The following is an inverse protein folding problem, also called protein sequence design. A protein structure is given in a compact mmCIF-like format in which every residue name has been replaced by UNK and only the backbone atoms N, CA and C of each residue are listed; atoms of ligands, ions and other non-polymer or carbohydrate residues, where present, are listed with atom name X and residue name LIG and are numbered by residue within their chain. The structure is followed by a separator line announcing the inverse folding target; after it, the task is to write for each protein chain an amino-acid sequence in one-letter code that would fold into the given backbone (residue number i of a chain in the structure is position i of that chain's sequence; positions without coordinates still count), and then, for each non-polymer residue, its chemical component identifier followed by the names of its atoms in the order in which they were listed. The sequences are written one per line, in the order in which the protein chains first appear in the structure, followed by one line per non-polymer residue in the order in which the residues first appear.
data_IF_148854883182
#
_entry.id   IF_148854883182
#
_cell.length_a   1.000
_cell.length_b   1.000
_cell.length_c   1.000
_cell.angle_alpha   90.00
_cell.angle_beta   90.00
_cell.angle_gamma   90.00
#
_symmetry.space_group_name_H-M   'P 1'
#
loop_
_entity.id
_entity.type
_entity.pdbx_description
1 polymer ?
#
# COMPACT_ATOMS: atom_id res chain seq x y z
N UNK A 1 -5.44 -9.78 -7.41
CA UNK A 1 -4.05 -9.63 -7.25
C UNK A 1 -3.68 -11.03 -7.54
N UNK A 2 -3.89 -11.61 -5.95
CA UNK A 2 -3.27 -12.51 -5.03
C UNK A 2 -3.12 -14.07 -6.13
N UNK A 3 -3.77 -14.42 -7.31
CA UNK A 3 -3.73 -15.22 -8.40
C UNK A 3 -2.35 -14.96 -8.95
N UNK A 4 -2.13 -13.23 -9.01
CA UNK A 4 -0.72 -13.06 -9.96
C UNK A 4 0.39 -12.82 -9.71
N UNK A 5 -0.08 -12.54 -7.88
CA UNK A 5 0.75 -13.15 -7.15
C UNK A 5 1.82 -14.18 -6.97
N UNK A 6 0.88 -15.43 -6.54
CA UNK A 6 1.21 -17.00 -6.68
C UNK A 6 1.91 -17.35 -8.01
N UNK A 7 1.30 -17.09 -8.71
CA UNK A 7 1.62 -17.50 -9.86
C UNK A 7 3.31 -16.71 -10.28
N UNK A 8 3.61 -15.11 -9.74
CA UNK A 8 5.11 -14.72 -9.91
C UNK A 8 6.10 -15.56 -9.01
N UNK A 9 5.59 -15.91 -7.36
CA UNK A 9 6.24 -16.85 -6.84
C UNK A 9 6.31 -17.91 -7.03
N UNK A 10 5.22 -18.84 -8.05
CA UNK A 10 5.65 -20.11 -8.64
C UNK A 10 6.79 -19.84 -9.87
N UNK A 11 7.39 -18.73 -10.21
CA UNK A 11 8.07 -18.45 -11.31
C UNK A 11 7.84 -18.38 -12.74
N UNK A 12 6.31 -18.19 -12.48
CA UNK A 12 5.58 -18.17 -14.16
C UNK A 12 6.36 -17.17 -14.68
N UNK A 13 6.11 -15.99 -14.56
CA UNK A 13 6.88 -14.89 -14.43
C UNK A 13 6.90 -13.54 -14.26
N UNK A 14 6.62 -12.48 -14.75
CA UNK A 14 6.87 -10.65 -14.01
C UNK A 14 5.04 -10.75 -13.82
N UNK A 15 4.73 -9.88 -12.43
CA UNK A 15 3.54 -9.33 -12.68
C UNK A 15 3.34 -7.66 -11.61
N UNK A 16 2.67 -7.02 -12.05
CA UNK A 16 2.61 -5.43 -11.60
C UNK A 16 1.59 -5.73 -10.96
N UNK A 17 1.61 -5.26 -9.77
CA UNK A 17 0.45 -5.04 -8.45
C UNK A 17 1.01 -3.74 -7.46
N UNK A 18 0.14 -3.82 -6.43
CA UNK A 18 -0.09 -2.75 -6.07
C UNK A 18 1.51 -3.13 -4.72
N UNK A 19 2.26 -2.25 -4.30
CA UNK A 19 3.96 -2.32 -3.28
C UNK A 19 3.20 -3.32 -1.81
N UNK A 20 1.46 -2.51 -0.97
CA UNK A 20 1.17 -3.43 -0.10
C UNK A 20 0.77 -4.74 -0.04
N UNK A 21 0.73 -5.00 -1.34
CA UNK A 21 0.01 -6.63 -1.98
C UNK A 21 0.95 -7.73 -1.65
N UNK A 22 2.46 -7.48 -2.00
CA UNK A 22 3.80 -8.36 -2.25
C UNK A 22 4.32 -8.07 -0.81
N UNK A 23 4.04 -7.25 -0.18
CA UNK A 23 4.97 -6.54 1.48
C UNK A 23 5.45 -7.95 2.05
N UNK A 24 4.80 -8.97 2.33
CA UNK A 24 5.18 -9.87 3.04
C UNK A 24 6.11 -10.74 2.29
N UNK A 25 5.96 -11.31 0.80
CA UNK A 25 6.36 -11.98 -0.29
C UNK A 25 8.15 -11.49 -0.50
N UNK A 26 8.14 -10.26 -0.59
CA UNK A 26 9.25 -9.27 -0.82
C UNK A 26 10.24 -9.74 0.35
N UNK A 27 9.36 -9.24 1.93
CA UNK A 27 10.32 -9.74 2.99
C UNK A 27 10.86 -10.77 3.36
N UNK A 28 10.22 -12.16 2.63
CA UNK A 28 10.47 -13.58 2.75
C UNK A 28 11.15 -14.01 1.69
N UNK A 29 11.45 -12.95 1.10
CA UNK A 29 12.60 -13.13 -0.33
C UNK A 29 12.15 -14.10 -1.54
N UNK A 30 11.00 -14.37 -1.75
CA UNK A 30 10.26 -15.04 -2.44
C UNK A 30 9.86 -14.32 -3.71
N UNK A 31 9.73 -13.15 -3.70
CA UNK A 31 9.58 -12.18 -4.55
C UNK A 31 10.82 -11.08 -5.04
N UNK A 32 11.23 -10.14 -6.13
CA UNK A 32 12.11 -9.69 -6.00
C UNK A 32 11.23 -8.15 -6.78
N UNK A 33 11.77 -6.95 -6.33
CA UNK A 33 11.20 -6.17 -7.47
C UNK A 33 11.89 -5.81 -8.70
N UNK A 34 11.64 -5.63 -9.76
CA UNK A 34 12.49 -5.06 -10.56
C UNK A 34 11.96 -4.04 -11.33
N UNK A 35 12.42 -3.21 -12.57
CA UNK A 35 12.42 -2.27 -13.67
C UNK A 35 12.06 -0.60 -12.42
N UNK A 36 12.58 -0.25 -10.96
CA UNK A 36 12.32 0.42 -9.87
C UNK A 36 12.68 1.66 -10.58
N UNK A 37 13.65 1.93 -11.29
CA UNK A 37 13.73 3.14 -12.31
C UNK A 37 12.77 3.60 -12.95
N UNK A 38 11.60 2.69 -13.04
CA UNK A 38 10.56 3.15 -14.18
C UNK A 38 9.36 3.21 -13.33
N UNK A 39 9.13 2.89 -11.99
CA UNK A 39 8.08 3.29 -11.42
C UNK A 39 7.55 4.72 -11.14
N UNK A 40 6.11 4.17 -11.16
CA UNK A 40 5.75 5.55 -10.87
C UNK A 40 5.29 6.00 -10.10
N UNK A 41 5.26 7.94 -9.64
CA UNK A 41 4.92 7.99 -8.27
C UNK A 41 3.81 7.53 -6.87
N UNK A 42 4.22 7.58 -5.89
CA UNK A 42 3.71 6.85 -5.04
C UNK A 42 2.07 7.23 -5.25
N UNK A 43 1.08 5.99 -5.10
CA UNK A 43 -0.47 6.34 -5.45
C UNK A 43 -0.82 7.04 -4.01
N UNK A 44 -1.96 8.25 -4.62
CA UNK A 44 -2.40 8.98 -3.31
C UNK A 44 -2.99 8.36 -2.85
N UNK A 45 -3.19 8.18 -1.19
CA UNK A 45 -4.34 7.53 0.04
C UNK A 45 -4.93 8.26 0.74
N UNK A 46 -6.32 8.04 0.85
CA UNK A 46 -7.25 8.78 1.22
C UNK A 46 -8.11 8.05 2.27
N UNK A 47 -8.66 8.76 3.10
CA UNK A 47 -9.69 8.16 3.88
C UNK A 47 -10.76 8.69 3.82
N UNK A 48 -12.36 8.07 3.47
CA UNK A 48 -12.89 8.55 3.17
C UNK A 48 -13.86 7.96 4.09
N UNK A 49 -14.74 8.84 4.10
CA UNK A 49 -16.38 8.27 5.50
C UNK A 49 -17.56 8.68 4.51
N UNK A 50 -18.34 8.65 4.94
CA UNK A 50 -20.00 9.10 4.82
C UNK A 50 -20.16 11.01 4.89
N UNK A 51 -20.32 11.40 3.81
CA UNK A 51 -19.88 13.37 3.72
C UNK A 51 -21.54 13.50 4.12
N UNK A 52 -22.14 13.09 5.31
CA UNK A 52 -23.84 13.77 5.54
C UNK A 52 -23.38 14.77 6.75
N UNK A 53 -23.35 16.16 6.50
CA UNK A 53 -23.61 16.85 7.76
C UNK A 53 -22.25 17.33 8.68
N UNK A 54 -22.26 17.82 9.55
CA UNK A 54 -21.17 18.22 10.81
C UNK A 54 -20.23 17.08 10.94
N UNK A 55 -19.14 17.04 10.67
CA UNK A 55 -18.10 15.67 11.03
C UNK A 55 -18.13 15.66 12.53
N UNK A 56 -19.08 14.33 13.26
CA UNK A 56 -18.93 13.93 14.32
C UNK A 56 -17.54 14.34 15.39
N UNK A 57 -17.47 14.83 16.47
CA UNK A 57 -16.40 14.58 17.32
C UNK A 57 -15.42 13.78 17.27
N UNK A 58 -15.76 12.30 17.50
CA UNK A 58 -15.28 11.00 17.71
C UNK A 58 -14.89 10.81 16.24
N UNK A 59 -15.54 10.75 15.11
CA UNK A 59 -14.49 11.15 13.55
C UNK A 59 -13.82 11.65 13.30
N UNK A 60 -13.82 12.70 13.71
CA UNK A 60 -12.47 14.29 14.16
C UNK A 60 -11.50 13.74 14.77
N UNK A 61 -11.64 13.60 15.85
CA UNK A 61 -10.95 12.66 16.58
C UNK A 61 -10.05 11.36 15.69
N UNK A 62 -10.65 10.77 15.74
CA UNK A 62 -10.13 9.53 14.96
C UNK A 62 -9.07 9.82 13.66
N UNK A 63 -9.89 11.07 13.21
CA UNK A 63 -8.87 11.42 11.64
C UNK A 63 -7.39 11.71 11.89
N UNK A 64 -7.89 12.51 13.28
CA UNK A 64 -6.51 13.50 13.78
C UNK A 64 -5.69 12.27 14.02
N UNK A 65 -6.23 11.04 14.99
CA UNK A 65 -5.23 10.38 15.20
C UNK A 65 -4.97 9.20 14.40
N UNK A 66 -5.43 8.42 13.65
CA UNK A 66 -5.10 7.94 12.49
C UNK A 66 -4.35 8.23 11.58
N UNK A 67 -4.47 9.41 10.74
CA UNK A 67 -3.98 10.10 9.78
C UNK A 67 -2.70 9.80 9.29
N UNK A 68 -1.89 10.85 10.49
CA UNK A 68 -0.37 10.95 10.51
C UNK A 68 0.46 9.70 10.82
N UNK A 69 -0.51 8.76 11.43
CA UNK A 69 0.04 7.20 12.06
C UNK A 69 0.26 6.30 10.38
N UNK A 70 -1.20 6.57 9.64
CA UNK A 70 -1.20 5.95 8.63
C UNK A 70 -0.02 6.99 7.27
N UNK A 71 -0.43 7.88 6.87
CA UNK A 71 0.99 8.50 6.38
C UNK A 71 1.93 7.88 6.44
N UNK A 72 2.69 7.89 7.91
CA UNK A 72 4.05 7.06 8.79
C UNK A 72 4.39 5.92 7.81
N UNK A 73 3.80 4.82 8.37
CA UNK A 73 3.48 3.45 7.82
C UNK A 73 3.03 3.42 6.13
N UNK A 74 2.49 4.18 5.57
CA UNK A 74 2.29 4.23 4.20
C UNK A 74 3.78 4.86 3.76
N UNK A 75 3.99 5.78 4.25
CA UNK A 75 5.81 6.16 3.58
C UNK A 75 6.71 4.95 3.78
N UNK A 76 6.70 4.39 4.61
CA UNK A 76 7.96 3.44 4.97
C UNK A 76 7.42 1.95 4.36
N UNK A 77 6.39 1.96 4.11
CA UNK A 77 6.05 0.93 3.33
C UNK A 77 6.13 1.14 1.78
N UNK A 78 6.17 2.12 1.56
CA UNK A 78 6.43 2.93 -0.23
C UNK A 78 7.75 3.36 -0.58
N UNK A 79 8.64 2.11 0.07
CA UNK A 79 9.94 2.05 0.03
C UNK A 79 11.10 2.51 0.72
N UNK A 80 11.60 1.86 1.30
CA UNK A 80 13.02 2.11 1.37
C UNK A 80 14.15 0.75 0.69
N UNK A 81 14.16 1.48 -0.32
CA UNK A 81 15.46 0.89 -1.43
C UNK A 81 16.65 1.76 -1.27
#
# INVERSE_FOLDING_TARGET
AEAAVDAAIAGVGLTRVLSYQITAAVRAGTLCTVLEAFEPQPWPVSLVHAGQGLLPVKLRAFVDFAAPRLKKRLMQATWQA
#
